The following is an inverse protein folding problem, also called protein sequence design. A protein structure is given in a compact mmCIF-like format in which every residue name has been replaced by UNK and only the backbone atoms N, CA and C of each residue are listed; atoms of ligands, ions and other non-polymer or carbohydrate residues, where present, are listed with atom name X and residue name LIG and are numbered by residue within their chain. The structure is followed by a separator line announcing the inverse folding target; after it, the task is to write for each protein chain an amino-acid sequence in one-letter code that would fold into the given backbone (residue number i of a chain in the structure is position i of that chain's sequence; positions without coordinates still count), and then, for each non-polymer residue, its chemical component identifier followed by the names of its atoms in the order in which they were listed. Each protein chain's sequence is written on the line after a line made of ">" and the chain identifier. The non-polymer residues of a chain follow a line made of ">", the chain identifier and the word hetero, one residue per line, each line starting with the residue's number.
data_IF_509200812104
#
_entry.id   IF_509200812104
#
_cell.length_a   1.000
_cell.length_b   1.000
_cell.length_c   1.000
_cell.angle_alpha   90.00
_cell.angle_beta   90.00
_cell.angle_gamma   90.00
#
_symmetry.space_group_name_H-M   'P 1'
#
loop_
_entity.id
_entity.type
_entity.pdbx_description
1 polymer ?
#
# COMPACT_ATOMS: atom_id res chain seq x y z
N UNK A 1 -12.68 -14.46 -2.33
CA UNK A 1 -11.47 -13.52 -2.60
C UNK A 1 -10.42 -13.63 -3.02
N UNK A 2 -9.30 -13.37 -3.44
CA UNK A 2 -7.98 -13.69 -4.04
C UNK A 2 -6.66 -13.18 -3.22
N UNK A 3 -5.89 -14.49 -2.59
CA UNK A 3 -4.62 -13.38 -2.56
C UNK A 3 -3.55 -13.97 -3.31
N UNK A 4 -2.86 -13.28 -3.11
CA UNK A 4 -1.46 -12.97 -3.72
C UNK A 4 -0.08 -13.05 -2.72
N UNK A 5 0.79 -13.76 -2.42
CA UNK A 5 1.63 -13.59 -1.21
C UNK A 5 3.02 -13.56 -2.52
N UNK A 6 3.66 -12.09 -2.40
CA UNK A 6 4.91 -12.37 -3.04
C UNK A 6 5.95 -11.47 -1.78
N UNK A 7 7.23 -11.85 -2.16
CA UNK A 7 8.86 -11.88 -1.65
C UNK A 7 9.07 -10.26 -1.62
N UNK A 8 8.68 -9.42 -2.50
CA UNK A 8 8.71 -7.99 -2.50
C UNK A 8 8.13 -7.52 -3.62
N UNK A 9 8.43 -6.23 -3.93
CA UNK A 9 7.69 -5.07 -4.16
C UNK A 9 7.60 -5.24 -6.08
N UNK A 10 7.97 -5.84 -6.76
CA UNK A 10 8.21 -6.53 -7.87
C UNK A 10 7.58 -7.62 -8.45
N UNK A 11 5.93 -6.58 -8.46
CA UNK A 11 4.30 -6.76 -9.02
C UNK A 11 4.23 -6.82 -10.33
N UNK A 12 5.42 -6.35 -11.29
CA UNK A 12 5.52 -5.97 -12.87
C UNK A 12 7.01 -6.77 -13.58
N UNK A 13 7.10 -7.71 -12.60
CA UNK A 13 8.02 -8.55 -13.08
C UNK A 13 7.48 -9.61 -14.13
N UNK A 14 8.09 -9.46 -15.55
CA UNK A 14 7.50 -10.33 -16.56
C UNK A 14 6.84 -11.93 -16.18
N UNK A 15 7.14 -12.78 -15.44
CA UNK A 15 6.95 -13.76 -15.04
C UNK A 15 5.80 -13.70 -14.27
N UNK A 16 5.72 -12.69 -13.50
CA UNK A 16 4.25 -12.40 -13.00
C UNK A 16 3.13 -11.59 -13.54
N UNK A 17 3.57 -10.52 -14.50
CA UNK A 17 2.74 -9.44 -14.70
C UNK A 17 1.26 -10.75 -15.73
N UNK A 18 1.56 -11.36 -16.59
CA UNK A 18 0.63 -12.03 -16.95
C UNK A 18 -0.29 -12.95 -16.45
N UNK A 19 -0.09 -13.22 -15.13
CA UNK A 19 -0.81 -13.93 -14.38
C UNK A 19 -1.39 -12.92 -13.38
N UNK A 20 -0.99 -11.82 -12.75
CA UNK A 20 -1.69 -10.24 -12.40
C UNK A 20 -2.39 -9.80 -12.99
N UNK A 21 -2.48 -9.79 -14.56
CA UNK A 21 -3.11 -9.01 -15.12
C UNK A 21 -4.51 -9.41 -15.09
N UNK A 22 -5.03 -10.47 -15.22
CA UNK A 22 -6.42 -10.90 -14.77
C UNK A 22 -7.40 -9.84 -13.63
N UNK A 23 -6.46 -10.08 -12.36
CA UNK A 23 -6.88 -9.67 -11.00
C UNK A 23 -6.56 -7.90 -11.12
N UNK A 24 -5.44 -7.26 -11.73
CA UNK A 24 -4.72 -5.78 -11.72
C UNK A 24 -5.54 -5.31 -12.89
N UNK A 25 -6.78 -4.40 -12.73
CA UNK A 25 -7.24 -3.82 -14.05
C UNK A 25 -6.72 -2.28 -14.13
N UNK A 26 -6.76 -1.68 -14.91
CA UNK A 26 -7.03 -0.40 -15.07
C UNK A 26 -7.30 0.88 -14.18
N UNK A 27 -8.71 0.23 -14.42
CA UNK A 27 -9.61 0.81 -13.12
C UNK A 27 -9.31 0.70 -12.00
N UNK A 28 -8.65 0.01 -11.74
CA UNK A 28 -8.56 -0.80 -10.12
C UNK A 28 -7.88 0.09 -8.84
N UNK A 29 -9.30 0.73 -7.81
CA UNK A 29 -8.47 1.30 -7.13
C UNK A 29 -7.86 0.61 -5.85
N UNK A 30 -6.64 1.31 -5.56
CA UNK A 30 -6.15 0.40 -4.56
C UNK A 30 -5.53 0.74 -3.09
N UNK A 31 -5.56 0.23 -1.91
CA UNK A 31 -5.80 0.75 -0.82
C UNK A 31 -3.64 0.07 -0.34
N UNK A 32 -2.58 0.68 0.01
CA UNK A 32 -1.85 0.44 0.05
C UNK A 32 -1.81 0.43 1.49
N UNK A 33 -1.42 -0.97 2.21
CA UNK A 33 -1.52 -0.78 3.92
C UNK A 33 -0.06 -0.72 4.34
N UNK A 34 0.34 0.68 4.57
CA UNK A 34 1.87 0.81 4.93
C UNK A 34 2.14 1.27 6.90
N UNK A 35 1.83 0.00 7.63
CA UNK A 35 1.34 -0.05 8.29
C UNK A 35 2.56 -0.76 9.47
N UNK A 36 3.36 -1.40 8.50
CA UNK A 36 4.71 -2.04 9.47
C UNK A 36 6.26 -1.90 9.42
N UNK A 37 6.23 -0.43 9.60
CA UNK A 37 7.25 0.46 9.85
C UNK A 37 7.05 0.09 11.27
N UNK A 38 8.98 0.49 11.61
CA UNK A 38 9.18 0.09 13.10
C UNK A 38 9.28 1.68 13.75
N UNK A 39 8.48 1.81 14.87
CA UNK A 39 8.17 3.18 15.37
C UNK A 39 9.48 4.08 15.81
N UNK A 40 10.68 3.21 15.88
CA UNK A 40 11.84 4.28 15.73
C UNK A 40 12.52 4.56 14.64
N UNK A 41 12.02 4.28 13.57
CA UNK A 41 12.51 5.01 12.37
C UNK A 41 11.39 5.44 11.88
N UNK A 42 9.94 5.03 11.96
CA UNK A 42 8.91 6.53 11.50
C UNK A 42 8.27 7.03 12.62
N UNK A 43 8.67 7.56 13.06
CA UNK A 43 7.93 8.75 14.30
C UNK A 43 7.33 9.46 14.28
N UNK A 44 6.86 9.97 13.59
CA UNK A 44 6.04 11.41 12.66
C UNK A 44 6.06 11.05 11.35
N UNK A 45 4.66 12.18 11.21
CA UNK A 45 4.51 12.31 9.76
C UNK A 45 5.86 12.63 8.77
N UNK A 46 7.08 13.94 9.13
CA UNK A 46 7.80 13.74 8.50
C UNK A 46 8.74 12.55 7.93
N UNK A 47 8.94 12.00 8.67
CA UNK A 47 9.45 10.49 8.66
C UNK A 47 8.95 9.47 8.07
N UNK A 48 7.37 9.65 7.52
CA UNK A 48 6.57 9.02 7.11
C UNK A 48 6.54 9.02 5.72
N UNK A 49 6.14 10.52 5.09
CA UNK A 49 6.64 11.68 4.28
C UNK A 49 7.66 10.79 3.60
N UNK A 50 8.90 11.00 4.09
CA UNK A 50 10.68 10.56 3.59
C UNK A 50 10.22 9.25 3.25
N UNK A 51 9.32 8.05 3.46
CA UNK A 51 9.49 7.08 2.88
C UNK A 51 8.56 6.67 1.84
N UNK A 52 6.86 7.10 2.11
CA UNK A 52 6.20 7.01 1.11
C UNK A 52 5.33 7.76 0.89
N UNK A 53 5.66 9.07 1.05
CA UNK A 53 4.81 10.28 -0.05
C UNK A 53 5.29 10.70 -1.18
N UNK A 54 3.89 10.57 -2.40
CA UNK A 54 4.55 10.80 -3.94
C UNK A 54 5.78 11.58 -4.10
N UNK A 55 5.53 13.07 -3.08
CA UNK A 55 6.57 13.87 -3.65
C UNK A 55 8.15 13.62 -3.48
N UNK A 56 8.40 13.10 -1.61
CA UNK A 56 9.59 12.66 -1.13
C UNK A 56 9.90 11.30 -0.78
N UNK A 57 8.80 10.50 -1.31
CA UNK A 57 9.15 8.90 -0.64
C UNK A 57 10.10 8.01 -1.23
N UNK A 58 10.90 8.02 -0.15
CA UNK A 58 12.23 6.55 -0.87
C UNK A 58 11.41 5.61 -1.45
N UNK A 59 10.43 4.97 -0.80
CA UNK A 59 10.08 3.27 -1.53
C UNK A 59 8.74 3.77 -2.27
N UNK A 60 8.14 4.99 -2.69
CA UNK A 60 6.93 4.96 -3.40
C UNK A 60 7.06 5.00 -4.54
N UNK A 61 7.88 5.18 -5.36
CA UNK A 61 8.93 5.07 -6.67
C UNK A 61 8.35 3.36 -7.22
N UNK A 62 9.56 2.71 -6.17
CA UNK A 62 9.30 1.14 -6.35
C UNK A 62 7.52 0.59 -6.13
N UNK A 63 6.95 1.35 -4.68
CA UNK A 63 5.55 0.50 -4.87
C UNK A 63 4.59 1.21 -6.25
N UNK A 64 4.51 2.30 -6.24
CA UNK A 64 3.55 2.97 -7.21
C UNK A 64 3.90 2.25 -8.78
N UNK A 65 4.97 1.78 -9.13
CA UNK A 65 5.56 2.27 -9.95
C UNK A 65 5.08 0.99 -10.72
N UNK A 66 5.26 -0.59 -9.68
CA UNK A 66 4.97 -1.71 -10.15
C UNK A 66 3.20 -1.61 -10.45
N UNK A 67 2.17 -1.08 -9.68
CA UNK A 67 0.42 -0.48 -10.25
C UNK A 67 1.12 0.05 -11.19
N UNK A 68 1.63 0.98 -11.14
CA UNK A 68 1.42 1.49 -12.93
C UNK A 68 1.40 1.17 -14.05
N UNK A 69 2.46 0.13 -13.82
CA UNK A 69 2.55 -1.04 -15.14
C UNK A 69 1.42 -1.84 -15.24
N UNK A 70 0.89 -2.02 -14.58
CA UNK A 70 -0.91 -2.47 -14.91
C UNK A 70 -1.76 -1.66 -15.66
N UNK A 71 -1.49 -0.09 -15.74
CA UNK A 71 -2.50 1.09 -16.55
C UNK A 71 -3.17 1.37 -15.40
N UNK A 72 -3.12 1.21 -13.70
CA UNK A 72 -3.44 2.07 -12.67
C UNK A 72 -3.10 3.31 -12.67
N UNK A 73 -3.96 4.48 -12.51
CA UNK A 73 -3.68 5.78 -12.50
C UNK A 73 -3.24 6.26 -10.72
N UNK A 74 -2.43 7.03 -10.91
CA UNK A 74 -1.80 7.91 -9.34
C UNK A 74 -2.69 7.80 -8.26
N UNK A 75 -4.10 8.62 -9.21
CA UNK A 75 -5.09 8.95 -8.38
C UNK A 75 -5.65 7.81 -7.20
N UNK A 76 -5.54 6.98 -8.53
CA UNK A 76 -6.42 5.23 -7.49
C UNK A 76 -5.08 4.85 -6.88
N UNK A 77 -4.43 5.08 -6.46
CA UNK A 77 -3.37 4.59 -5.31
C UNK A 77 -3.60 4.97 -4.28
N UNK A 78 -3.81 4.91 -3.29
CA UNK A 78 -4.02 5.52 -1.46
C UNK A 78 -3.25 4.52 -0.56
N UNK A 79 -2.12 5.39 -0.36
CA UNK A 79 -1.42 5.04 0.95
C UNK A 79 -2.21 5.16 2.27
N UNK A 80 -2.66 3.83 3.19
CA UNK A 80 -2.79 4.48 4.67
C UNK A 80 -1.81 4.76 5.55
N UNK A 81 -2.05 6.44 5.84
CA UNK A 81 -1.25 6.74 6.75
C UNK A 81 -1.45 6.94 8.20
N UNK A 82 -0.58 6.02 9.04
CA UNK A 82 -0.92 6.09 10.19
C UNK A 82 -1.12 7.62 11.00
N UNK A 83 -0.26 8.71 10.51
CA UNK A 83 -0.71 9.91 11.29
C UNK A 83 -1.40 10.68 10.80
N UNK A 84 -2.09 10.58 9.71
CA UNK A 84 -3.24 11.57 8.90
C UNK A 84 -4.32 10.56 8.68
N UNK A 85 -4.14 9.31 8.71
CA UNK A 85 -6.14 8.81 8.64
C UNK A 85 -6.36 8.49 10.21
N UNK A 86 -7.60 8.90 10.25
CA UNK A 86 -8.99 8.65 11.08
C UNK A 86 -9.14 7.35 11.22
N UNK A 87 -9.88 6.84 12.12
CA UNK A 87 -10.51 5.49 11.61
C UNK A 87 -11.74 5.27 10.26
N UNK A 88 -12.21 6.61 10.31
CA UNK A 88 -13.37 6.66 9.09
C UNK A 88 -12.29 6.87 8.23
N UNK A 89 -11.44 7.53 7.55
CA UNK A 89 -11.09 8.19 6.62
C UNK A 89 -9.94 6.61 6.05
N UNK A 90 -9.38 5.96 7.28
CA UNK A 90 -8.56 4.58 6.58
C UNK A 90 -9.70 3.64 6.25
N UNK A 91 -10.95 3.27 6.89
CA UNK A 91 -12.23 2.66 6.79
C UNK A 91 -12.69 2.89 5.34
N UNK A 92 -13.15 3.99 4.94
CA UNK A 92 -13.12 4.42 3.82
C UNK A 92 -12.49 3.67 2.26
N UNK A 93 -11.27 3.98 2.46
CA UNK A 93 -9.97 4.36 1.67
C UNK A 93 -9.76 2.74 1.39
N UNK A 94 -10.09 1.40 2.46
CA UNK A 94 -10.16 -0.17 2.43
C UNK A 94 -11.62 -0.57 1.64
N UNK A 95 -12.24 0.38 2.30
CA UNK A 95 -14.13 0.06 1.79
C UNK A 95 -14.19 -0.19 0.06
N UNK A 96 -13.48 1.64 -0.61
CA UNK A 96 -13.52 1.53 -1.96
C UNK A 96 -12.41 1.08 -3.06
N UNK A 97 -11.08 0.25 -2.12
CA UNK A 97 -10.39 -0.60 -3.02
C UNK A 97 -10.79 -1.99 -3.32
N UNK A 98 -10.44 -1.99 -4.92
CA UNK A 98 -10.01 -3.35 -5.29
C UNK A 98 -9.47 -4.13 -4.72
N UNK A 99 -8.23 -3.73 -4.35
CA UNK A 99 -6.95 -4.44 -4.32
C UNK A 99 -6.63 -3.40 -3.05
N UNK A 100 -5.98 -4.48 -2.00
CA UNK A 100 -5.66 -4.17 -0.99
C UNK A 100 -4.26 -4.50 -1.19
N UNK A 101 -2.95 -3.79 -0.72
CA UNK A 101 -1.69 -4.34 -0.71
C UNK A 101 -1.00 -3.97 0.37
N UNK A 102 -0.28 -5.13 0.68
CA UNK A 102 0.50 -5.06 2.23
C UNK A 102 1.46 -4.54 2.02
N UNK A 103 2.36 -3.56 2.73
CA UNK A 103 3.66 -4.24 2.22
C UNK A 103 4.52 -4.86 3.35
N UNK A 104 5.86 -5.03 2.79
CA UNK A 104 6.77 -5.67 3.80
C UNK A 104 7.27 -4.97 4.78
N UNK A 105 7.57 -5.76 6.28
CA UNK A 105 8.00 -5.01 7.11
C UNK A 105 7.72 -5.81 8.89
N UNK A 106 7.46 -5.31 9.96
CA UNK A 106 7.02 -5.66 11.06
C UNK A 106 5.26 -6.39 11.02
N UNK A 107 5.39 -7.50 10.73
CA UNK A 107 4.00 -8.04 10.75
C UNK A 107 3.09 -7.63 12.02
N UNK A 108 3.72 -7.84 12.89
CA UNK A 108 2.80 -7.49 14.91
C UNK A 108 2.79 -6.06 14.44
N UNK A 109 3.25 -5.19 14.37
CA UNK A 109 3.61 -3.61 14.51
C UNK A 109 2.29 -3.21 13.36
N UNK A 110 1.94 -3.80 12.00
CA UNK A 110 0.93 -3.69 11.14
C UNK A 110 -0.67 -4.14 11.86
N UNK A 111 -0.56 -5.73 12.28
CA UNK A 111 -1.59 -6.10 12.58
C UNK A 111 -2.13 -5.18 13.92
N UNK A 112 -0.91 -4.55 15.17
CA UNK A 112 -1.53 -3.80 16.39
C UNK A 112 -2.42 -2.48 15.35
N UNK A 113 -1.63 -1.84 14.72
CA UNK A 113 -2.44 -0.17 13.91
C UNK A 113 -3.38 -0.66 12.91
N UNK A 114 -3.47 -2.08 12.38
CA UNK A 114 -4.94 -2.39 11.66
C UNK A 114 -6.17 -2.38 12.77
N UNK A 115 -5.96 -2.90 13.88
CA UNK A 115 -6.77 -3.16 14.85
C UNK A 115 -7.11 -1.70 15.56
N UNK A 116 -6.60 -1.29 15.44
CA UNK A 116 -6.39 0.38 16.51
C UNK A 116 -7.02 1.04 15.60
N UNK A 117 -6.93 0.93 14.09
CA UNK A 117 -8.52 1.85 13.16
C UNK A 117 -9.07 0.53 13.07
N UNK A 118 -9.67 -0.15 13.48
CA UNK A 118 -10.49 -0.79 13.53
C UNK A 118 -11.17 -1.19 12.15
N UNK A 119 -9.53 -1.77 11.33
CA UNK A 119 -10.26 -1.94 9.74
C UNK A 119 -10.17 -3.93 9.87
#
# INVERSE_FOLDING_TARGET
>A
MINILLENTQIDALWLYGSLKKYIKPNSRVAVVALSFKENRVRNLEDWDALYSKENGKYYGSIAGGLLSYGIQEENISFLNWFKDTKETAARTVEMADIVYFLGGLPDRMMERIRALEL
#
